data_IF_956054474547
#
_entry.id   IF_956054474547
#
_cell.length_a   1.000
_cell.length_b   1.000
_cell.length_c   1.000
_cell.angle_alpha   90.00
_cell.angle_beta   90.00
_cell.angle_gamma   90.00
#
_symmetry.space_group_name_H-M   'P 1'
#
loop_
_entity.id
_entity.type
_entity.pdbx_description
1 polymer ?
#
# COMPACT_ATOMS: atom_id res chain seq x y z
N UNK A 1 -2.43 -12.13 -24.49
CA UNK A 1 -2.65 -11.61 -23.42
C UNK A 1 -1.74 -11.79 -22.63
N UNK A 2 -0.55 -10.89 -21.88
CA UNK A 2 0.33 -11.51 -21.15
C UNK A 2 -0.34 -11.51 -19.13
N UNK A 3 -0.28 -12.90 -18.58
CA UNK A 3 -0.62 -12.55 -17.23
C UNK A 3 0.75 -12.66 -16.61
N UNK A 4 0.40 -11.98 -15.76
CA UNK A 4 1.20 -11.80 -14.72
C UNK A 4 1.02 -12.28 -12.95
N UNK A 5 1.93 -12.69 -12.61
CA UNK A 5 1.48 -12.86 -11.01
C UNK A 5 2.05 -11.87 -10.26
N UNK A 6 1.60 -11.44 -9.12
CA UNK A 6 1.57 -10.46 -8.06
C UNK A 6 1.46 -10.63 -6.86
N UNK A 7 1.90 -10.68 -5.86
CA UNK A 7 1.92 -11.13 -4.37
C UNK A 7 1.91 -9.60 -3.94
N UNK A 8 0.53 -9.73 -2.85
CA UNK A 8 0.39 -8.51 -2.27
C UNK A 8 0.36 -8.56 -0.91
N UNK A 9 1.31 -8.06 -0.07
CA UNK A 9 1.26 -8.18 1.24
C UNK A 9 0.62 -6.86 2.25
N UNK A 10 -0.19 -7.19 2.55
CA UNK A 10 -1.20 -6.11 3.31
C UNK A 10 -1.25 -6.14 4.73
N UNK A 11 -0.61 -4.95 5.45
CA UNK A 11 -0.59 -4.92 6.84
C UNK A 11 -1.74 -4.62 7.28
N UNK A 12 -2.35 -5.27 8.57
CA UNK A 12 -3.02 -4.80 9.36
C UNK A 12 -2.80 -4.20 10.95
N UNK A 13 -3.28 -3.60 11.36
CA UNK A 13 -3.10 -3.29 12.90
C UNK A 13 -4.13 -4.49 13.65
N UNK A 14 -2.99 -4.82 14.86
CA UNK A 14 -3.18 -6.48 15.71
C UNK A 14 -4.31 -5.51 16.84
N UNK A 15 -3.84 -4.45 17.43
CA UNK A 15 -4.39 -3.64 18.64
C UNK A 15 -5.52 -3.94 19.11
N UNK A 16 -6.65 -4.13 18.13
CA UNK A 16 -7.77 -4.31 18.33
C UNK A 16 -8.58 -6.07 18.69
N UNK A 17 -7.24 -6.85 18.09
CA UNK A 17 -7.30 -8.17 18.26
C UNK A 17 -6.79 -8.77 19.25
N UNK A 18 -6.14 -7.45 20.54
CA UNK A 18 -5.22 -8.40 21.50
C UNK A 18 -6.51 -8.77 22.44
N UNK A 19 -6.17 -9.10 23.50
CA UNK A 19 -6.61 -9.30 25.02
C UNK A 19 -5.67 -8.86 26.15
N UNK A 20 -5.64 -7.75 26.72
CA UNK A 20 -6.44 -6.49 26.66
C UNK A 20 -6.92 -6.23 25.31
N UNK A 21 -7.81 -5.54 24.75
CA UNK A 21 -7.28 -5.05 23.57
C UNK A 21 -7.19 -3.66 23.38
N UNK A 22 -6.13 -3.37 22.96
CA UNK A 22 -5.15 -2.01 22.76
C UNK A 22 -5.83 -0.69 22.06
N UNK A 23 -5.62 0.76 22.16
CA UNK A 23 -5.90 1.71 21.59
C UNK A 23 -5.23 2.05 20.82
N UNK A 24 -5.65 2.95 20.07
CA UNK A 24 -4.71 3.46 19.11
C UNK A 24 -3.18 4.42 19.01
N UNK A 25 -3.61 4.88 20.72
CA UNK A 25 -2.78 5.41 21.44
C UNK A 25 -1.32 4.72 21.70
N UNK A 26 -1.80 3.23 21.93
CA UNK A 26 -0.18 2.30 22.45
C UNK A 26 0.17 2.46 21.24
N UNK A 27 1.58 2.70 21.01
CA UNK A 27 2.67 3.18 20.51
C UNK A 27 3.82 1.83 20.00
N UNK A 28 3.96 1.00 19.03
CA UNK A 28 4.97 -0.40 19.02
C UNK A 28 4.48 -0.56 17.34
N UNK A 29 5.10 -2.57 17.54
CA UNK A 29 4.50 -2.95 16.63
C UNK A 29 3.21 -4.12 16.79
N UNK A 30 2.69 -3.25 16.86
CA UNK A 30 1.41 -4.26 16.74
C UNK A 30 0.53 -4.32 15.35
N UNK A 31 1.43 -4.91 14.57
CA UNK A 31 0.84 -5.40 13.53
C UNK A 31 1.40 -6.76 12.93
N UNK A 32 0.30 -6.93 11.82
CA UNK A 32 0.55 -8.47 11.33
C UNK A 32 0.24 -8.14 9.68
N UNK A 33 0.21 -9.13 9.16
CA UNK A 33 0.55 -9.07 7.73
C UNK A 33 -0.50 -10.18 6.91
N UNK A 34 -0.83 -9.78 5.72
CA UNK A 34 -1.56 -11.13 5.05
C UNK A 34 -0.96 -10.89 3.79
N UNK A 35 -0.67 -11.99 3.17
CA UNK A 35 -0.16 -12.46 1.73
C UNK A 35 -1.48 -12.79 0.84
N UNK A 36 -1.90 -12.60 -0.35
CA UNK A 36 -2.23 -13.34 -1.22
C UNK A 36 -1.80 -12.81 -2.54
N UNK A 37 -2.22 -13.73 -3.88
CA UNK A 37 -1.40 -13.37 -4.82
C UNK A 37 -2.53 -13.77 -5.99
N UNK A 38 -2.38 -12.60 -6.90
CA UNK A 38 -3.04 -12.33 -7.52
C UNK A 38 -2.54 -12.90 -9.38
N UNK A 39 -3.21 -13.44 -10.25
CA UNK A 39 -2.81 -13.01 -12.18
C UNK A 39 -3.58 -11.84 -12.18
N UNK A 40 -3.08 -10.83 -12.80
CA UNK A 40 -3.02 -9.64 -13.09
C UNK A 40 -2.51 -9.77 -14.85
N UNK A 41 -3.98 -9.52 -15.27
CA UNK A 41 -4.01 -9.61 -17.50
C UNK A 41 -3.95 -8.00 -17.59
N UNK A 42 -3.50 -7.36 -18.40
CA UNK A 42 -3.47 -6.59 -19.33
C UNK A 42 -4.68 -5.40 -19.90
N UNK A 43 -5.46 -4.90 -19.74
CA UNK A 43 -6.75 -4.14 -19.74
C UNK A 43 -8.16 -5.09 -19.10
N UNK A 44 -7.42 -5.74 -17.25
CA UNK A 44 -8.47 -5.96 -16.83
C UNK A 44 -8.74 -4.79 -15.90
N UNK A 45 -10.91 -4.73 -16.08
CA UNK A 45 -10.95 -3.68 -15.71
C UNK A 45 -10.82 -3.46 -14.01
N UNK A 46 -10.71 -2.35 -13.45
CA UNK A 46 -10.06 -1.65 -12.18
C UNK A 46 -10.84 -2.19 -11.45
N UNK A 47 -11.67 -2.11 -11.37
CA UNK A 47 -12.93 -2.25 -10.21
C UNK A 47 -12.72 -3.55 -9.73
N UNK A 48 -13.61 -4.42 -10.80
CA UNK A 48 -13.63 -6.12 -10.20
C UNK A 48 -12.01 -6.10 -9.88
N UNK A 49 -10.76 -6.00 -10.73
CA UNK A 49 -9.36 -5.89 -9.72
C UNK A 49 -9.54 -5.77 -8.67
N UNK A 50 -9.82 -4.86 -7.81
CA UNK A 50 -9.90 -4.25 -6.81
C UNK A 50 -11.15 -4.71 -6.36
N UNK A 51 -11.89 -5.35 -6.44
CA UNK A 51 -13.06 -6.36 -5.87
C UNK A 51 -12.80 -7.52 -5.39
N UNK A 52 -11.68 -8.29 -6.42
CA UNK A 52 -11.27 -9.69 -6.11
C UNK A 52 -9.62 -9.28 -5.22
N UNK A 53 -8.91 -8.24 -4.90
CA UNK A 53 -7.88 -8.10 -4.28
C UNK A 53 -8.71 -8.05 -3.16
N UNK A 54 -9.54 -7.23 -2.49
CA UNK A 54 -10.06 -7.05 -1.28
C UNK A 54 -11.29 -8.16 -0.87
N UNK A 55 -11.92 -9.04 -1.79
CA UNK A 55 -12.40 -10.23 -1.45
C UNK A 55 -11.61 -11.17 -1.14
N UNK A 56 -10.31 -11.32 -1.79
CA UNK A 56 -9.11 -12.60 -0.78
C UNK A 56 -8.64 -12.18 -0.09
N UNK A 57 -8.46 -10.55 0.87
CA UNK A 57 -7.78 -10.12 1.63
C UNK A 57 -9.35 -10.18 2.54
N UNK A 58 -10.23 -10.24 2.72
CA UNK A 58 -11.38 -10.07 3.73
C UNK A 58 -11.46 -11.89 4.24
N UNK A 59 -11.30 -12.57 2.95
CA UNK A 59 -11.49 -13.84 3.27
C UNK A 59 -10.53 -14.24 4.04
N UNK A 60 -9.18 -14.20 4.03
CA UNK A 60 -7.78 -14.43 4.33
C UNK A 60 -7.91 -13.95 5.81
N UNK A 61 -8.05 -12.56 5.86
CA UNK A 61 -8.63 -12.04 7.44
C UNK A 61 -9.80 -12.60 8.43
N UNK A 62 -10.68 -13.29 7.98
CA UNK A 62 -11.93 -13.97 8.29
C UNK A 62 -11.44 -15.38 8.68
N UNK A 63 -10.49 -16.07 8.25
CA UNK A 63 -9.81 -16.92 8.31
C UNK A 63 -8.14 -16.88 9.21
N UNK A 64 -8.05 -15.79 9.65
CA UNK A 64 -6.47 -15.79 10.90
C UNK A 64 -5.73 -15.76 9.95
N UNK A 65 -5.39 -15.89 8.74
CA UNK A 65 -4.70 -15.85 8.18
C UNK A 65 -2.76 -14.96 8.75
N UNK A 66 -3.32 -14.14 9.20
CA UNK A 66 -2.72 -13.13 9.38
C UNK A 66 -1.84 -13.62 10.77
N UNK A 67 -2.23 -14.48 11.03
CA UNK A 67 -1.43 -15.14 12.41
C UNK A 67 0.17 -16.41 12.08
N UNK A 68 -0.32 -16.61 10.21
CA UNK A 68 0.81 -17.58 9.60
C UNK A 68 1.14 -16.78 8.49
N UNK A 69 1.25 -16.24 7.97
CA UNK A 69 1.34 -15.27 6.85
C UNK A 69 2.66 -14.20 7.73
N UNK A 70 2.21 -13.66 8.76
CA UNK A 70 3.69 -12.94 8.92
C UNK A 70 4.70 -13.40 9.47
N UNK A 71 4.40 -14.93 9.45
CA UNK A 71 5.95 -15.63 9.35
C UNK A 71 6.79 -16.19 8.56
N UNK A 72 5.72 -16.36 7.88
CA UNK A 72 6.23 -16.83 5.98
C UNK A 72 7.16 -15.68 5.60
N UNK A 73 5.86 -14.54 5.50
CA UNK A 73 6.84 -13.15 5.00
C UNK A 73 8.26 -12.66 6.21
N UNK A 74 8.23 -13.23 7.40
CA UNK A 74 9.54 -12.85 7.88
C UNK A 74 10.57 -14.20 7.98
N UNK A 75 10.17 -15.06 7.74
CA UNK A 75 11.21 -16.46 7.34
C UNK A 75 11.90 -15.75 5.75
N UNK A 76 10.51 -15.74 4.52
CA UNK A 76 11.52 -15.18 3.30
C UNK A 76 12.32 -14.14 3.29
N UNK A 77 11.90 -13.32 4.30
CA UNK A 77 13.09 -12.15 4.15
C UNK A 77 14.00 -12.38 4.79
N UNK A 78 14.25 -13.00 5.86
CA UNK A 78 15.07 -13.70 6.37
C UNK A 78 16.14 -14.91 5.50
N UNK A 79 15.61 -14.97 4.74
CA UNK A 79 16.06 -16.25 3.45
C UNK A 79 16.42 -15.27 2.77
N UNK A 80 16.31 -14.10 2.17
CA UNK A 80 16.55 -13.11 1.04
C UNK A 80 17.79 -12.17 1.37
N UNK A 81 18.05 -11.99 2.91
CA UNK A 81 19.20 -11.35 3.48
C UNK A 81 20.39 -12.27 3.79
N UNK A 82 20.05 -13.97 3.88
CA UNK A 82 20.97 -14.73 4.21
C UNK A 82 21.57 -15.15 2.59
N UNK A 83 20.97 -14.76 1.38
CA UNK A 83 21.41 -15.01 0.37
C UNK A 83 21.06 -13.71 -0.84
N UNK A 84 21.35 -12.90 -0.37
CA UNK A 84 21.46 -11.70 -1.44
C UNK A 84 21.83 -11.81 -3.47
N UNK A 85 22.76 -13.41 -3.39
CA UNK A 85 22.94 -13.41 -4.92
C UNK A 85 21.80 -14.12 -5.57
N UNK A 86 20.45 -14.80 -4.60
CA UNK A 86 19.40 -15.58 -5.04
C UNK A 86 18.64 -14.20 -5.66
N UNK A 87 18.19 -13.04 -5.24
CA UNK A 87 17.69 -12.00 -5.62
C UNK A 87 18.51 -11.44 -6.76
N UNK A 88 18.48 -11.57 -7.57
CA UNK A 88 18.91 -10.78 -9.03
C UNK A 88 18.50 -9.24 -8.78
N UNK A 89 19.95 -8.54 -8.52
CA UNK A 89 19.45 -6.57 -8.97
C UNK A 89 19.07 -6.97 -7.44
N UNK A 90 19.55 -7.04 -6.32
CA UNK A 90 18.69 -6.93 -4.75
C UNK A 90 17.90 -6.41 -4.12
N UNK A 91 16.98 -6.22 -5.78
CA UNK A 91 15.46 -5.62 -5.35
C UNK A 91 14.25 -6.97 -5.73
N UNK A 92 13.71 -7.19 -5.02
CA UNK A 92 11.97 -8.04 -4.99
C UNK A 92 11.98 -6.83 -6.30
N UNK A 93 11.43 -7.17 -7.37
CA UNK A 93 10.60 -6.48 -8.02
C UNK A 93 9.19 -6.00 -7.22
N UNK A 94 9.16 -4.96 -6.25
CA UNK A 94 7.96 -4.99 -5.20
C UNK A 94 8.02 -3.54 -4.91
N UNK A 95 6.95 -2.97 -4.91
CA UNK A 95 6.63 -1.42 -4.10
C UNK A 95 5.75 -1.82 -3.03
N UNK A 96 6.09 -0.79 -2.10
CA UNK A 96 5.28 -0.60 -1.00
C UNK A 96 4.26 0.49 -0.93
N UNK A 97 3.38 0.51 -1.10
CA UNK A 97 1.90 2.06 -1.08
C UNK A 97 1.66 1.67 0.90
N UNK A 98 1.77 3.18 1.11
CA UNK A 98 0.70 2.89 2.77
C UNK A 98 -0.01 4.43 2.19
N UNK A 99 -1.32 3.96 2.77
CA UNK A 99 -2.50 4.92 2.69
C UNK A 99 -3.05 4.92 4.35
N UNK A 100 -2.77 6.63 4.77
CA UNK A 100 -3.24 7.04 5.53
C UNK A 100 -4.45 7.41 5.69
N UNK A 101 -5.83 6.60 5.71
CA UNK A 101 -7.04 6.78 6.10
C UNK A 101 -8.01 8.32 6.75
N UNK A 102 -7.05 8.09 8.34
CA UNK A 102 -7.17 9.19 8.87
C UNK A 102 -5.84 9.83 8.79
N UNK A 103 -5.55 11.12 9.03
CA UNK A 103 -4.52 11.68 8.88
C UNK A 103 -4.57 11.99 10.40
N UNK A 104 -2.90 11.44 10.93
CA UNK A 104 -2.62 11.40 12.37
C UNK A 104 -2.51 13.30 12.30
N UNK A 105 -2.63 13.85 11.59
CA UNK A 105 -2.60 15.20 11.61
C UNK A 105 -3.74 16.08 10.33
N UNK A 106 -4.62 16.04 10.97
CA UNK A 106 -5.92 16.90 10.09
C UNK A 106 -5.76 18.40 10.49
N UNK A 107 -6.36 19.58 9.38
CA UNK A 107 -7.10 20.55 9.39
C UNK A 107 -7.50 20.55 10.68
N UNK A 108 -7.96 20.04 10.33
CA UNK A 108 -9.36 20.37 11.70
C UNK A 108 -9.46 19.93 13.14
N UNK A 109 -7.68 19.52 13.43
CA UNK A 109 -7.55 19.86 15.17
C UNK A 109 -7.10 20.77 15.57
N UNK A 110 -8.04 21.15 16.45
CA UNK A 110 -7.07 22.96 17.23
C UNK A 110 -5.81 22.92 17.49
N UNK A 111 -5.14 21.69 18.24
CA UNK A 111 -3.84 21.34 19.12
C UNK A 111 -3.13 21.42 17.24
N UNK A 112 -3.08 21.10 16.69
CA UNK A 112 -2.17 21.36 15.23
C UNK A 112 -2.14 22.38 15.20
N UNK A 113 -3.57 23.18 14.58
CA UNK A 113 -3.67 24.92 14.39
C UNK A 113 -3.02 25.55 15.31
N UNK A 114 -3.17 25.61 16.72
CA UNK A 114 -2.45 26.22 17.86
C UNK A 114 -0.88 26.07 17.96
N UNK A 115 -0.27 25.57 16.58
CA UNK A 115 1.04 25.11 17.21
C UNK A 115 1.63 25.78 15.69
N UNK A 116 0.57 25.68 14.64
CA UNK A 116 0.96 26.32 13.40
C UNK A 116 1.21 25.51 12.44
N UNK A 117 1.01 24.03 12.40
CA UNK A 117 1.30 22.88 11.51
C UNK A 117 0.19 22.78 10.65
N UNK A 118 0.44 23.04 9.49
CA UNK A 118 -0.66 23.28 8.06
C UNK A 118 -0.71 22.10 7.46
N UNK A 119 0.75 21.24 7.44
CA UNK A 119 0.57 20.16 6.41
C UNK A 119 1.73 19.17 7.00
N UNK A 120 1.96 17.73 6.72
CA UNK A 120 3.31 16.93 7.01
C UNK A 120 2.99 16.05 5.91
N UNK A 121 4.57 15.59 5.80
CA UNK A 121 4.26 14.36 4.47
C UNK A 121 5.41 13.00 5.29
N UNK A 122 5.11 12.30 5.42
CA UNK A 122 5.66 10.98 5.74
C UNK A 122 6.82 10.47 4.78
N UNK A 123 7.38 10.10 4.79
CA UNK A 123 8.17 9.03 4.13
C UNK A 123 9.36 8.30 4.71
N UNK A 124 9.81 7.24 3.87
CA UNK A 124 11.28 6.55 4.31
C UNK A 124 11.86 6.30 3.38
N UNK A 125 13.09 5.99 3.39
CA UNK A 125 14.05 5.46 2.21
C UNK A 125 13.98 4.18 1.81
N UNK A 126 14.09 3.77 0.61
CA UNK A 126 13.96 2.66 0.10
C UNK A 126 15.12 2.48 -0.38
N UNK A 127 15.67 1.31 0.13
CA UNK A 127 17.39 0.80 -0.11
C UNK A 127 17.36 -0.68 0.08
N UNK A 128 18.43 -1.52 -0.31
CA UNK A 128 18.89 -2.49 -0.17
C UNK A 128 18.11 -3.61 -0.38
N UNK A 129 17.99 -4.48 0.53
CA UNK A 129 16.74 -5.90 -0.10
C UNK A 129 15.22 -5.06 0.79
N UNK A 130 14.03 -4.76 -0.15
CA UNK A 130 13.19 -4.09 -0.15
C UNK A 130 12.55 -3.83 -0.96
N UNK A 131 11.18 -2.75 -1.02
CA UNK A 131 10.46 -2.24 -1.90
C UNK A 131 11.20 -1.27 -2.61
N UNK A 132 11.09 -1.43 -4.09
CA UNK A 132 11.82 -0.48 -4.91
C UNK A 132 11.72 0.90 -5.16
N UNK A 133 10.30 1.08 -5.21
CA UNK A 133 9.56 1.91 -4.97
C UNK A 133 8.41 2.40 -3.46
N UNK A 134 8.85 3.30 -3.01
CA UNK A 134 7.61 3.54 -1.63
C UNK A 134 6.49 4.48 -2.44
N UNK A 135 5.55 4.11 -2.11
CA UNK A 135 4.56 5.56 -2.30
C UNK A 135 3.95 5.32 -0.97
N UNK A 136 3.82 6.84 -0.50
CA UNK A 136 3.19 6.93 0.55
C UNK A 136 1.97 8.11 0.61
N UNK A 137 0.42 7.52 1.04
CA UNK A 137 -0.73 8.33 0.35
C UNK A 137 -1.45 8.72 1.54
N UNK A 138 -1.50 10.34 1.53
CA UNK A 138 -2.48 10.19 2.52
C UNK A 138 -3.69 11.15 2.13
N UNK A 139 -4.93 11.14 2.36
CA UNK A 139 -6.57 11.70 1.76
C UNK A 139 -6.55 12.61 3.18
N UNK A 140 -6.66 14.10 2.74
CA UNK A 140 -7.01 15.21 3.90
C UNK A 140 -7.90 15.95 3.08
N UNK A 141 -8.81 16.62 4.06
CA UNK A 141 -9.91 17.27 3.32
C UNK A 141 -10.60 17.07 2.13
N UNK A 142 -10.49 15.71 1.79
CA UNK A 142 -10.92 15.58 0.27
C UNK A 142 -9.71 15.38 -0.83
N UNK A 143 -8.48 15.40 -0.62
CA UNK A 143 -7.54 15.42 -1.45
C UNK A 143 -6.90 14.90 -1.36
N UNK A 144 -6.08 13.86 -2.46
CA UNK A 144 -5.11 12.59 -2.05
C UNK A 144 -3.55 12.79 -3.12
N UNK A 145 -3.04 12.99 -1.57
CA UNK A 145 -1.65 13.38 -1.56
C UNK A 145 -0.37 11.89 -1.35
N UNK A 146 0.43 11.96 -2.81
CA UNK A 146 1.00 10.47 -2.55
C UNK A 146 2.40 11.13 -2.72
N UNK A 147 3.59 10.60 -2.08
CA UNK A 147 4.81 10.94 -2.15
C UNK A 147 5.35 9.35 -2.58
N UNK A 148 6.22 10.16 -3.77
CA UNK A 148 6.84 8.41 -4.11
C UNK A 148 8.69 8.73 -4.14
N UNK A 149 9.17 7.88 -3.42
CA UNK A 149 10.21 7.69 -2.92
C UNK A 149 10.75 6.30 -3.86
N UNK A 150 11.70 6.69 -4.34
CA UNK A 150 12.67 5.79 -4.93
C UNK A 150 13.92 5.56 -4.87
N UNK A 151 15.06 5.06 -5.41
CA UNK A 151 16.62 4.43 -4.96
C UNK A 151 16.72 5.47 -6.43
N UNK A 152 17.76 6.13 -6.59
CA UNK A 152 18.65 6.69 -7.75
C UNK A 152 20.50 5.97 -7.82
N UNK A 153 20.61 5.58 -8.78
CA UNK A 153 20.52 5.56 -9.95
C UNK A 153 19.29 4.26 -10.50
N UNK A 154 18.82 3.21 -9.60
CA UNK A 154 18.03 2.35 -9.86
C UNK A 154 17.01 2.60 -11.40
N UNK A 155 16.05 4.14 -10.75
CA UNK A 155 15.03 4.15 -11.23
C UNK A 155 15.79 5.90 -11.73
N UNK A 156 15.16 5.90 -13.26
CA UNK A 156 15.28 7.49 -13.42
C UNK A 156 14.31 8.16 -13.26
N UNK A 157 14.17 9.81 -13.22
CA UNK A 157 13.12 10.48 -12.80
C UNK A 157 12.21 10.39 -13.83
N UNK A 158 12.38 10.29 -15.06
CA UNK A 158 11.50 9.65 -16.11
C UNK A 158 10.89 8.79 -16.08
N UNK A 159 11.16 7.71 -15.77
CA UNK A 159 10.88 6.27 -15.43
C UNK A 159 9.61 6.69 -14.40
N UNK A 160 9.83 7.39 -13.12
CA UNK A 160 9.29 7.18 -11.74
C UNK A 160 8.13 8.79 -12.33
N UNK A 161 8.13 9.56 -13.08
CA UNK A 161 7.16 10.77 -13.01
C UNK A 161 6.23 10.04 -14.06
N UNK A 162 6.60 9.06 -15.36
CA UNK A 162 5.58 8.20 -16.38
C UNK A 162 4.60 7.42 -15.23
N UNK A 163 5.43 6.39 -14.26
CA UNK A 163 4.68 6.25 -13.66
C UNK A 163 3.48 7.07 -12.84
N UNK A 164 3.67 7.99 -12.09
CA UNK A 164 3.28 9.03 -11.41
C UNK A 164 1.79 9.38 -12.72
N UNK A 165 1.83 9.61 -13.70
CA UNK A 165 1.33 10.11 -14.36
C UNK A 165 0.15 8.89 -14.59
N UNK A 166 0.31 7.33 -15.34
CA UNK A 166 -0.04 6.61 -15.49
C UNK A 166 -1.38 6.41 -14.59
N UNK A 167 -0.55 6.04 -12.88
CA UNK A 167 -1.14 5.82 -12.04
C UNK A 167 -2.07 7.25 -11.74
N UNK A 168 -2.23 7.96 -11.90
CA UNK A 168 -3.07 9.00 -11.73
C UNK A 168 -4.18 9.38 -13.00
N UNK A 169 -3.77 9.08 -13.89
CA UNK A 169 -4.73 8.72 -15.77
C UNK A 169 -5.78 7.50 -15.04
N UNK A 170 -4.99 6.25 -14.43
CA UNK A 170 -5.81 4.85 -14.28
C UNK A 170 -6.94 5.53 -12.81
N UNK A 171 -6.85 6.17 -11.64
CA UNK A 171 -7.69 6.50 -10.63
C UNK A 171 -8.53 7.80 -11.38
N UNK A 172 -8.05 8.45 -11.73
CA UNK A 172 -9.15 9.31 -12.69
C UNK A 172 -10.11 8.84 -13.51
N UNK A 173 -9.49 7.69 -14.44
CA UNK A 173 -10.67 7.40 -15.12
C UNK A 173 -11.52 6.01 -14.64
N UNK A 174 -10.69 5.83 -13.08
CA UNK A 174 -11.81 4.85 -12.68
C UNK A 174 -12.96 5.71 -11.96
N UNK A 175 -12.57 7.03 -11.61
CA UNK A 175 -13.79 7.89 -10.85
C UNK A 175 -14.67 7.62 -11.30
N UNK A 176 -14.67 8.60 -13.06
CA UNK A 176 -15.18 8.76 -14.34
C UNK A 176 -16.28 7.56 -14.67
N UNK A 177 -15.73 6.16 -14.29
CA UNK A 177 -16.60 4.97 -14.63
C UNK A 177 -17.48 4.93 -13.60
N UNK A 178 -17.66 5.31 -12.58
CA UNK A 178 -18.41 5.10 -11.55
C UNK A 178 -19.52 6.15 -11.57
N UNK A 179 -19.02 7.56 -11.73
CA UNK A 179 -20.18 8.66 -12.06
C UNK A 179 -21.19 8.38 -13.44
N UNK A 180 -20.52 7.80 -14.34
CA UNK A 180 -21.06 7.29 -15.64
C UNK A 180 -21.93 5.90 -15.62
N UNK A 181 -21.83 5.29 -14.26
CA UNK A 181 -22.20 3.59 -14.53
C UNK A 181 -23.65 4.29 -12.97
N UNK A 182 -23.26 5.30 -12.35
CA UNK A 182 -24.62 5.74 -11.15
C UNK A 182 -26.09 6.42 -12.37
N UNK A 183 -25.34 7.45 -13.31
CA UNK A 183 -26.34 8.33 -14.00
C UNK A 183 -27.19 7.24 -14.88
N UNK A 184 -27.16 5.84 -14.66
CA UNK A 184 -27.62 4.67 -15.81
C UNK A 184 -29.01 4.21 -15.27
N UNK A 185 -28.29 4.15 -13.43
CA UNK A 185 -29.21 3.40 -12.65
C UNK A 185 -30.42 4.32 -12.38
N UNK A 186 -30.77 5.47 -12.27
CA UNK A 186 -31.40 6.66 -12.11
C UNK A 186 -32.14 6.85 -13.25
#
# INVERSE_FOLDING_TARGET
>A
DRTEKYALVTLIDCRPLLEPALSSNHLGFYHSAIMNSHDIGGGEDLWELAKRCYTSFANAKNNNKHFTDMADVNFLMNKAIENPGLTPSGSLRTAAISVFEEPVIGSSSPKQAAIGLEDFVGCSSAHGIGPSIAIFDAVRDGELDCAFVYPSPLHSREQMQKLVDDMKRILLDGCRSIENGTAKDQ
#
